data_IF_894194699513
#
_entry.id   IF_894194699513
#
_cell.length_a   1.000
_cell.length_b   1.000
_cell.length_c   1.000
_cell.angle_alpha   90.00
_cell.angle_beta   90.00
_cell.angle_gamma   90.00
#
_symmetry.space_group_name_H-M   'P 1'
#
loop_
_entity.id
_entity.type
_entity.pdbx_description
1 polymer ?
#
# COMPACT_ATOMS: atom_id res chain seq x y z
N UNK A 1 -60.45 -36.53 -13.05
CA UNK A 1 -59.35 -36.50 -12.20
C UNK A 1 -58.06 -35.97 -12.42
N UNK A 2 -57.56 -35.07 -11.81
CA UNK A 2 -56.52 -34.59 -12.76
C UNK A 2 -55.30 -35.56 -12.36
N UNK A 3 -54.20 -35.74 -14.21
CA UNK A 3 -53.18 -36.31 -14.10
C UNK A 3 -52.19 -36.09 -13.16
N UNK A 4 -51.65 -37.10 -12.46
CA UNK A 4 -50.04 -36.92 -11.21
C UNK A 4 -48.99 -36.65 -12.10
N UNK A 5 -49.14 -37.09 -13.27
CA UNK A 5 -47.46 -37.09 -13.94
C UNK A 5 -47.17 -35.00 -14.73
N UNK A 6 -48.90 -35.12 -15.18
CA UNK A 6 -48.86 -33.49 -15.58
C UNK A 6 -48.42 -32.03 -14.22
N UNK A 7 -48.50 -32.27 -13.34
CA UNK A 7 -48.54 -31.37 -12.12
C UNK A 7 -46.77 -31.37 -11.70
N UNK A 8 -46.09 -32.69 -12.02
CA UNK A 8 -45.13 -32.55 -11.26
C UNK A 8 -43.97 -32.54 -12.23
N UNK A 9 -44.20 -32.60 -13.82
CA UNK A 9 -43.22 -32.08 -15.16
C UNK A 9 -43.46 -30.72 -15.15
N UNK A 10 -44.03 -29.99 -14.27
CA UNK A 10 -44.58 -28.07 -14.39
C UNK A 10 -43.72 -27.67 -13.34
N UNK A 11 -43.80 -28.68 -12.20
CA UNK A 11 -43.26 -28.15 -11.09
C UNK A 11 -41.31 -27.99 -11.16
N UNK A 12 -40.87 -29.25 -12.24
CA UNK A 12 -39.42 -29.27 -12.38
C UNK A 12 -39.10 -28.06 -13.27
N UNK A 13 -39.58 -27.67 -14.36
CA UNK A 13 -39.14 -26.85 -14.89
C UNK A 13 -39.03 -25.31 -14.17
N UNK A 14 -40.15 -25.13 -12.87
CA UNK A 14 -40.18 -24.21 -12.30
C UNK A 14 -38.91 -23.72 -11.16
N UNK A 15 -37.90 -24.59 -11.10
CA UNK A 15 -36.95 -24.97 -10.13
C UNK A 15 -35.62 -24.44 -10.33
N UNK A 16 -35.55 -24.67 -11.77
CA UNK A 16 -34.45 -23.92 -12.30
C UNK A 16 -33.81 -23.00 -12.87
N UNK A 17 -35.37 -22.05 -13.05
CA UNK A 17 -35.80 -20.63 -13.93
C UNK A 17 -35.33 -19.43 -12.71
N UNK A 18 -34.34 -19.46 -11.47
CA UNK A 18 -34.10 -18.74 -10.89
C UNK A 18 -33.37 -17.99 -10.84
N UNK A 19 -32.19 -18.40 -11.99
CA UNK A 19 -31.07 -17.71 -12.52
C UNK A 19 -31.18 -17.11 -13.68
N UNK A 20 -31.94 -17.19 -14.62
CA UNK A 20 -32.27 -16.15 -15.34
C UNK A 20 -32.78 -15.17 -15.61
N UNK A 21 -32.35 -13.95 -16.55
CA UNK A 21 -33.21 -12.59 -16.82
C UNK A 21 -34.52 -12.96 -17.42
N UNK A 22 -35.13 -12.61 -16.59
CA UNK A 22 -36.59 -12.35 -16.75
C UNK A 22 -37.25 -12.37 -18.35
N UNK A 23 -37.63 -13.24 -18.88
CA UNK A 23 -38.36 -12.72 -20.05
C UNK A 23 -39.68 -13.31 -20.11
N UNK A 24 -40.47 -12.29 -20.74
CA UNK A 24 -41.94 -12.33 -21.01
C UNK A 24 -42.41 -13.52 -20.53
N UNK A 25 -43.25 -14.16 -19.42
CA UNK A 25 -44.65 -14.75 -19.36
C UNK A 25 -45.52 -14.78 -20.29
N UNK A 26 -45.61 -15.44 -21.48
CA UNK A 26 -47.06 -15.64 -22.10
C UNK A 26 -47.50 -16.73 -20.99
N UNK A 27 -48.75 -16.16 -20.16
CA UNK A 27 -49.91 -16.99 -19.58
C UNK A 27 -50.92 -17.39 -20.49
N UNK A 28 -50.97 -18.39 -21.62
CA UNK A 28 -52.65 -18.63 -22.02
C UNK A 28 -52.88 -20.27 -21.12
N UNK A 29 -53.98 -19.54 -20.98
CA UNK A 29 -54.93 -20.68 -19.97
C UNK A 29 -55.46 -21.65 -20.86
N UNK A 30 -55.19 -21.41 -22.59
CA UNK A 30 -55.96 -22.18 -23.68
C UNK A 30 -55.04 -23.16 -24.24
N UNK A 31 -54.14 -24.22 -23.33
CA UNK A 31 -54.23 -25.56 -24.47
C UNK A 31 -53.48 -25.51 -25.56
N UNK A 32 -52.61 -23.96 -26.09
CA UNK A 32 -52.03 -24.17 -27.29
C UNK A 32 -50.54 -24.28 -27.77
N UNK A 33 -49.77 -25.18 -28.33
CA UNK A 33 -48.80 -24.69 -28.87
C UNK A 33 -47.93 -23.36 -29.22
N UNK A 34 -47.47 -22.97 -28.52
CA UNK A 34 -46.33 -21.84 -28.66
C UNK A 34 -45.45 -22.38 -29.67
N UNK A 35 -45.32 -21.92 -30.89
CA UNK A 35 -44.11 -22.67 -32.21
C UNK A 35 -43.30 -21.31 -32.00
N UNK A 36 -42.41 -21.14 -31.41
CA UNK A 36 -41.44 -20.02 -31.78
C UNK A 36 -40.47 -18.67 -30.97
N UNK A 37 -40.84 -19.52 -29.24
CA UNK A 37 -40.03 -18.72 -28.21
C UNK A 37 -38.91 -18.37 -28.76
N UNK A 38 -38.54 -17.34 -29.27
CA UNK A 38 -37.29 -16.89 -29.30
C UNK A 38 -36.17 -16.19 -28.05
N UNK A 39 -36.01 -16.49 -27.17
CA UNK A 39 -35.04 -16.17 -25.96
C UNK A 39 -34.08 -15.19 -26.54
N UNK A 40 -34.56 -14.02 -26.51
CA UNK A 40 -33.42 -12.64 -26.70
C UNK A 40 -33.07 -12.42 -24.86
N UNK A 41 -31.41 -13.12 -25.15
CA UNK A 41 -30.67 -12.74 -24.11
C UNK A 41 -30.31 -11.31 -24.52
N UNK A 42 -30.85 -10.06 -23.35
CA UNK A 42 -30.32 -9.21 -23.70
C UNK A 42 -29.04 -9.22 -22.94
N UNK A 43 -27.67 -8.92 -23.39
CA UNK A 43 -26.47 -8.56 -22.60
C UNK A 43 -26.00 -7.55 -22.32
N UNK A 44 -25.54 -7.36 -21.14
CA UNK A 44 -24.84 -6.32 -20.77
C UNK A 44 -23.64 -5.71 -21.28
N UNK A 45 -23.17 -4.45 -22.11
CA UNK A 45 -22.07 -3.77 -22.69
C UNK A 45 -21.36 -3.74 -21.78
N UNK A 46 -19.91 -3.65 -21.29
CA UNK A 46 -18.77 -3.60 -21.03
C UNK A 46 -17.92 -2.57 -21.71
N UNK A 47 -17.28 -1.19 -22.01
CA UNK A 47 -16.81 -0.47 -22.75
C UNK A 47 -15.67 -0.39 -21.84
N UNK A 48 -13.98 -0.23 -21.76
CA UNK A 48 -12.99 -0.42 -21.14
C UNK A 48 -12.82 1.17 -21.82
N UNK A 49 -12.72 2.16 -21.09
CA UNK A 49 -12.07 3.72 -21.22
C UNK A 49 -10.64 3.78 -20.95
N UNK A 50 -9.29 3.95 -22.09
CA UNK A 50 -7.90 3.85 -21.19
C UNK A 50 -7.77 4.96 -20.62
N UNK A 51 -8.39 6.20 -21.12
CA UNK A 51 -8.01 7.58 -20.63
C UNK A 51 -6.80 8.35 -20.93
N UNK A 52 -6.51 7.67 -22.00
CA UNK A 52 -5.30 8.30 -22.83
C UNK A 52 -4.34 7.51 -22.84
N UNK A 53 -4.65 6.35 -22.36
CA UNK A 53 -3.60 5.49 -22.32
C UNK A 53 -3.55 4.16 -23.46
N UNK A 54 -2.77 3.41 -24.15
CA UNK A 54 -2.37 2.80 -25.23
C UNK A 54 -1.92 1.27 -25.08
N UNK A 55 -2.29 0.28 -25.53
CA UNK A 55 -3.09 0.20 -26.68
C UNK A 55 -4.50 0.73 -25.68
N UNK A 56 -5.60 1.35 -26.32
CA UNK A 56 -6.75 1.08 -25.94
C UNK A 56 -7.83 -0.27 -26.05
N UNK A 57 -8.19 -0.32 -24.81
CA UNK A 57 -8.80 -1.90 -25.17
C UNK A 57 -10.06 -1.67 -26.24
N UNK A 58 -10.02 -2.58 -26.96
CA UNK A 58 -11.13 -2.24 -28.23
C UNK A 58 -12.62 -2.21 -27.85
N UNK A 59 -12.90 -2.94 -29.07
CA UNK A 59 -14.68 -2.77 -28.79
C UNK A 59 -15.58 -3.01 -27.92
N UNK A 60 -16.68 -2.70 -27.12
CA UNK A 60 -17.49 -3.36 -25.91
C UNK A 60 -17.76 -4.81 -26.49
N UNK A 61 -17.56 -5.47 -25.02
CA UNK A 61 -17.82 -6.74 -24.42
C UNK A 61 -18.80 -7.09 -24.21
N UNK A 62 -19.88 -7.87 -24.84
CA UNK A 62 -20.80 -8.45 -24.56
C UNK A 62 -20.98 -9.76 -23.80
N UNK A 63 -21.70 -9.22 -22.34
CA UNK A 63 -21.52 -9.94 -20.88
C UNK A 63 -22.40 -10.20 -20.78
N UNK A 64 -23.27 -11.97 -20.45
CA UNK A 64 -24.69 -12.56 -19.83
C UNK A 64 -24.52 -11.78 -18.52
N UNK A 65 -25.71 -11.05 -17.90
CA UNK A 65 -26.19 -10.95 -16.71
C UNK A 65 -25.61 -11.46 -15.65
N UNK A 66 -24.50 -11.25 -14.81
CA UNK A 66 -24.52 -12.24 -13.46
C UNK A 66 -23.08 -12.91 -14.13
N UNK A 67 -22.60 -12.89 -15.31
CA UNK A 67 -20.93 -13.30 -15.39
C UNK A 67 -20.47 -12.56 -15.53
N UNK A 68 -18.80 -12.62 -15.13
CA UNK A 68 -17.68 -11.94 -15.14
C UNK A 68 -17.05 -11.89 -16.16
N UNK A 69 -16.15 -10.28 -16.70
CA UNK A 69 -15.87 -10.12 -17.47
C UNK A 69 -14.56 -10.35 -17.85
N UNK A 70 -13.44 -10.62 -18.61
CA UNK A 70 -12.00 -10.41 -18.86
C UNK A 70 -11.52 -9.57 -18.52
N UNK A 71 -10.10 -9.55 -17.88
CA UNK A 71 -9.49 -8.26 -17.92
C UNK A 71 -9.22 -7.52 -18.63
N UNK A 72 -9.22 -6.69 -19.52
CA UNK A 72 -8.39 -6.27 -20.52
C UNK A 72 -6.23 -5.93 -20.30
N UNK A 73 -5.73 -6.09 -21.26
CA UNK A 73 -4.27 -5.79 -21.07
C UNK A 73 -4.10 -4.50 -20.33
N UNK A 74 -3.53 -4.22 -19.49
CA UNK A 74 -3.13 -2.50 -19.31
C UNK A 74 -2.56 -2.23 -20.04
N UNK A 75 -3.47 -1.05 -20.36
CA UNK A 75 -2.89 0.28 -21.27
C UNK A 75 -1.69 0.96 -20.30
N UNK A 76 -0.64 1.33 -21.22
CA UNK A 76 0.29 2.43 -20.90
C UNK A 76 0.26 3.88 -21.31
N UNK A 77 0.59 4.74 -20.32
CA UNK A 77 0.62 6.08 -20.14
C UNK A 77 1.65 6.81 -19.91
N UNK A 78 2.65 7.20 -20.65
CA UNK A 78 3.94 8.12 -20.95
C UNK A 78 4.07 8.69 -19.14
N UNK A 79 5.03 8.03 -18.86
CA UNK A 79 5.32 9.17 -17.26
C UNK A 79 3.98 9.20 -16.50
N UNK A 80 3.26 7.87 -16.11
CA UNK A 80 2.27 7.68 -15.27
C UNK A 80 1.95 6.27 -15.13
N UNK A 81 1.78 5.98 -13.85
CA UNK A 81 1.73 4.25 -12.97
C UNK A 81 0.27 4.17 -13.57
N UNK A 82 -0.46 2.86 -14.67
CA UNK A 82 -1.27 2.49 -14.02
C UNK A 82 -1.91 1.82 -12.82
N UNK A 83 -3.13 2.40 -12.25
CA UNK A 83 -4.19 2.07 -11.10
C UNK A 83 -4.87 1.37 -10.87
N UNK A 84 -5.05 0.87 -12.11
CA UNK A 84 -6.48 0.06 -12.55
C UNK A 84 -7.93 0.73 -13.06
N UNK A 85 -8.67 0.18 -12.96
CA UNK A 85 -9.85 0.14 -13.74
C UNK A 85 -11.04 0.65 -12.11
N UNK A 86 -11.42 1.70 -12.88
CA UNK A 86 -12.44 2.75 -11.81
C UNK A 86 -13.84 2.69 -12.33
N UNK A 87 -14.50 2.57 -11.32
CA UNK A 87 -16.40 2.99 -12.00
C UNK A 87 -16.66 4.84 -12.27
N UNK A 88 -15.45 5.26 -12.32
CA UNK A 88 -15.65 7.36 -11.99
C UNK A 88 -15.24 7.13 -13.36
N UNK A 89 -15.55 8.23 -14.29
CA UNK A 89 -14.85 8.97 -14.98
C UNK A 89 -14.14 9.83 -14.83
N UNK A 90 -12.81 9.46 -14.20
CA UNK A 90 -12.06 10.87 -14.04
C UNK A 90 -10.77 9.90 -13.78
N UNK A 91 -9.64 10.89 -14.45
CA UNK A 91 -8.39 10.25 -14.72
C UNK A 91 -7.30 10.45 -13.74
N UNK A 92 -6.96 10.99 -12.62
CA UNK A 92 -6.15 11.23 -11.70
C UNK A 92 -6.30 10.29 -10.04
N UNK A 93 -7.56 10.72 -9.67
CA UNK A 93 -8.51 10.66 -8.62
C UNK A 93 -9.53 10.06 -8.36
N UNK A 94 -10.05 8.42 -7.90
CA UNK A 94 -11.20 7.99 -7.82
C UNK A 94 -11.46 7.33 -6.37
N UNK A 95 -12.17 6.90 -6.17
CA UNK A 95 -12.30 5.98 -4.56
C UNK A 95 -12.53 4.70 -5.10
N UNK A 96 -13.78 4.10 -6.09
CA UNK A 96 -14.45 3.00 -6.16
C UNK A 96 -13.56 2.17 -7.70
N UNK A 97 -12.72 1.89 -6.91
CA UNK A 97 -11.67 0.42 -8.07
C UNK A 97 -12.64 -0.84 -8.48
N UNK A 98 -12.71 -0.80 -9.83
CA UNK A 98 -13.00 -2.29 -10.12
C UNK A 98 -12.55 -3.33 -9.85
N UNK A 99 -13.27 -4.47 -9.03
CA UNK A 99 -12.80 -5.93 -9.18
C UNK A 99 -13.54 -6.91 -9.90
N UNK A 100 -12.56 -7.18 -11.46
CA UNK A 100 -12.96 -8.05 -12.06
C UNK A 100 -13.31 -9.45 -11.91
N UNK A 101 -13.14 -9.96 -10.15
CA UNK A 101 -13.81 -10.95 -9.34
C UNK A 101 -15.14 -10.52 -9.36
N UNK A 102 -16.21 -9.74 -9.25
CA UNK A 102 -17.36 -9.57 -9.31
C UNK A 102 -17.74 -9.54 -11.17
N UNK A 103 -19.39 -10.16 -10.76
CA UNK A 103 -20.15 -10.04 -11.89
C UNK A 103 -20.82 -9.15 -12.43
N UNK A 104 -20.80 -8.79 -13.70
CA UNK A 104 -21.74 -7.78 -14.35
C UNK A 104 -23.19 -7.93 -14.56
N UNK A 105 -23.68 -7.13 -13.35
CA UNK A 105 -25.18 -6.92 -13.92
C UNK A 105 -25.50 -5.88 -14.69
N UNK A 106 -25.24 -4.91 -15.19
CA UNK A 106 -25.42 -3.91 -15.90
C UNK A 106 -24.80 -3.24 -16.65
N UNK A 107 -25.13 -2.95 -18.31
CA UNK A 107 -24.19 -2.00 -18.98
C UNK A 107 -23.41 -1.29 -18.18
N UNK A 108 -21.68 -1.07 -17.76
CA UNK A 108 -20.66 -0.13 -17.32
C UNK A 108 -19.68 0.29 -18.55
N UNK A 109 -19.26 1.33 -18.27
CA UNK A 109 -17.98 1.64 -18.52
C UNK A 109 -16.86 1.93 -17.35
N UNK A 110 -15.71 1.13 -17.18
CA UNK A 110 -14.78 1.13 -16.41
C UNK A 110 -13.67 1.99 -17.16
N UNK A 111 -12.77 3.09 -15.89
CA UNK A 111 -12.21 3.81 -16.89
C UNK A 111 -11.20 3.53 -16.21
N UNK A 112 -9.48 3.40 -16.96
CA UNK A 112 -8.19 3.67 -16.45
C UNK A 112 -8.25 5.05 -15.34
N UNK A 113 -7.11 4.55 -14.71
CA UNK A 113 -6.36 5.44 -13.72
C UNK A 113 -5.03 5.26 -13.76
N UNK A 114 -4.77 6.91 -13.57
CA UNK A 114 -3.30 7.19 -13.88
C UNK A 114 -2.79 7.91 -12.67
N UNK A 115 -1.57 7.46 -11.96
CA UNK A 115 -0.76 8.34 -10.73
C UNK A 115 0.47 8.83 -11.98
N UNK A 116 0.73 9.92 -11.60
CA UNK A 116 2.02 10.85 -12.14
C UNK A 116 3.27 9.90 -11.25
N UNK A 117 4.27 9.88 -12.46
CA UNK A 117 5.28 9.16 -11.72
C UNK A 117 6.16 10.06 -11.74
N UNK A 118 6.80 10.23 -10.10
CA UNK A 118 7.36 10.91 -9.62
C UNK A 118 8.44 10.56 -8.89
N UNK A 119 9.74 10.91 -9.24
CA UNK A 119 11.48 10.29 -8.44
C UNK A 119 11.15 11.29 -7.16
N UNK A 120 12.00 10.10 -5.81
CA UNK A 120 12.41 10.55 -4.71
C UNK A 120 13.79 10.30 -4.68
N UNK A 121 14.61 11.25 -4.32
CA UNK A 121 15.67 11.02 -4.51
C UNK A 121 15.84 11.03 -2.91
N UNK A 122 17.50 10.42 -2.42
CA UNK A 122 17.99 10.46 -1.04
C UNK A 122 19.89 11.53 -0.96
N UNK A 123 20.10 12.43 -0.80
CA UNK A 123 20.93 13.20 -0.61
C UNK A 123 22.33 11.98 -0.20
N UNK A 124 23.32 12.47 -0.27
CA UNK A 124 24.56 12.19 1.34
C UNK A 124 24.21 12.75 2.51
N UNK A 125 24.57 12.07 3.18
CA UNK A 125 24.26 13.16 4.77
C UNK A 125 25.75 12.68 5.60
N UNK A 126 26.12 13.00 6.41
CA UNK A 126 27.06 13.15 6.96
C UNK A 126 27.04 12.22 8.00
N UNK A 127 28.14 11.50 8.52
CA UNK A 127 27.57 10.79 9.91
C UNK A 127 26.52 9.61 10.06
N UNK A 128 25.91 9.26 9.02
CA UNK A 128 24.94 7.89 8.61
C UNK A 128 24.57 7.86 7.65
N UNK A 129 23.51 7.65 7.25
CA UNK A 129 22.86 6.76 5.97
C UNK A 129 21.47 6.75 5.86
N UNK A 130 20.69 7.00 4.90
CA UNK A 130 18.60 6.13 4.49
C UNK A 130 18.87 5.35 3.61
N UNK A 131 17.82 4.61 4.15
CA UNK A 131 17.48 3.27 3.90
C UNK A 131 16.11 2.73 3.80
N UNK A 132 15.80 1.78 2.37
CA UNK A 132 14.37 1.86 2.49
C UNK A 132 13.90 2.91 1.11
N UNK A 133 14.71 3.24 0.65
CA UNK A 133 14.01 3.89 -1.07
C UNK A 133 14.33 2.66 -1.62
N UNK A 134 12.97 2.59 -2.68
CA UNK A 134 13.09 1.76 -3.55
C UNK A 134 13.90 1.76 -4.57
N UNK A 135 14.22 0.50 -5.61
CA UNK A 135 14.98 0.93 -7.12
C UNK A 135 14.37 1.81 -7.49
N UNK A 136 15.70 2.60 -7.83
CA UNK A 136 15.31 3.81 -8.98
C UNK A 136 14.61 4.71 -8.51
N UNK A 137 14.03 5.03 -7.21
CA UNK A 137 13.52 6.01 -6.81
C UNK A 137 12.04 6.38 -7.38
N UNK A 138 11.07 5.86 -8.28
CA UNK A 138 10.28 6.18 -8.89
C UNK A 138 9.18 5.41 -8.11
N UNK A 139 8.01 6.40 -8.07
CA UNK A 139 6.45 6.17 -7.93
C UNK A 139 5.67 6.88 -8.00
N UNK A 140 4.29 6.80 -7.72
CA UNK A 140 3.33 7.11 -8.74
C UNK A 140 2.91 7.97 -6.96
N UNK A 141 2.00 9.41 -7.70
CA UNK A 141 1.79 10.11 -6.93
C UNK A 141 0.70 9.81 -6.35
N UNK A 142 0.79 10.02 -4.53
CA UNK A 142 0.13 9.51 -3.21
C UNK A 142 0.54 8.45 -2.67
N UNK A 143 1.16 7.38 -3.71
CA UNK A 143 2.45 6.96 -2.83
C UNK A 143 2.95 6.95 -1.50
N UNK A 144 3.02 6.05 -0.63
CA UNK A 144 3.59 6.41 1.06
C UNK A 144 5.26 5.82 0.80
N UNK A 145 6.02 7.07 0.98
CA UNK A 145 7.24 5.84 1.04
C UNK A 145 7.55 6.48 2.69
N UNK A 146 8.35 4.92 2.90
CA UNK A 146 8.93 4.58 4.16
C UNK A 146 10.29 4.53 4.27
N UNK A 147 11.72 5.99 4.79
CA UNK A 147 12.90 5.92 4.66
C UNK A 147 13.44 5.18 6.34
N UNK A 148 14.24 5.07 6.35
CA UNK A 148 14.81 4.96 7.79
C UNK A 148 16.40 5.38 7.81
N UNK A 149 16.35 6.40 8.23
CA UNK A 149 18.07 6.79 8.89
C UNK A 149 18.58 5.86 9.75
N UNK A 150 20.14 5.57 9.30
CA UNK A 150 21.02 4.82 10.04
C UNK A 150 21.97 5.51 10.52
N UNK A 151 21.88 6.18 11.94
CA UNK A 151 23.26 6.76 12.66
C UNK A 151 24.47 6.03 12.41
N UNK A 152 25.85 6.61 12.15
CA UNK A 152 26.77 6.19 12.00
C UNK A 152 27.48 6.01 13.63
N UNK A 153 28.35 4.66 14.11
CA UNK A 153 28.44 4.72 15.29
C UNK A 153 28.73 5.99 16.05
N UNK A 154 28.19 6.63 17.62
CA UNK A 154 28.53 7.54 18.17
C UNK A 154 27.62 8.66 17.40
N UNK A 155 26.90 8.51 17.07
CA UNK A 155 25.58 9.49 16.10
C UNK A 155 24.11 9.17 16.44
N UNK A 156 23.37 10.24 16.56
CA UNK A 156 21.74 9.85 16.45
C UNK A 156 21.10 10.80 15.63
N UNK A 157 20.14 10.60 14.81
CA UNK A 157 19.31 11.22 14.25
C UNK A 157 19.07 12.45 15.35
N UNK A 158 19.66 14.02 14.14
CA UNK A 158 19.15 14.99 14.28
C UNK A 158 17.83 15.74 13.55
N UNK A 159 17.55 16.12 12.53
CA UNK A 159 16.01 16.19 11.69
C UNK A 159 16.40 15.44 10.59
N UNK A 160 15.50 15.24 9.47
CA UNK A 160 15.05 14.98 8.49
C UNK A 160 14.73 16.56 7.48
N UNK A 161 15.00 16.21 6.34
CA UNK A 161 15.40 17.57 5.28
C UNK A 161 14.41 17.28 4.29
N UNK A 162 13.54 18.13 4.06
CA UNK A 162 12.60 17.45 2.54
C UNK A 162 12.96 18.89 1.80
N UNK A 163 13.00 18.43 0.38
CA UNK A 163 13.14 19.75 -0.95
C UNK A 163 14.24 21.08 -0.32
N UNK A 164 15.18 20.66 0.75
CA UNK A 164 16.10 21.61 1.24
C UNK A 164 15.77 22.67 2.69
N UNK A 165 14.28 21.86 3.05
CA UNK A 165 14.17 22.63 4.26
C UNK A 165 14.08 21.14 4.99
N UNK A 166 14.01 21.45 6.55
CA UNK A 166 13.84 21.23 7.72
C UNK A 166 12.16 20.64 7.86
N UNK A 167 12.26 19.17 7.51
CA UNK A 167 10.57 18.53 7.71
C UNK A 167 10.94 18.09 10.02
N UNK A 168 9.87 18.99 10.51
CA UNK A 168 9.63 18.71 11.78
C UNK A 168 8.97 18.06 12.05
N UNK A 169 8.35 17.80 11.37
CA UNK A 169 7.01 16.98 11.78
C UNK A 169 7.35 15.68 11.57
N UNK A 170 8.84 15.18 11.55
CA UNK A 170 9.45 13.85 12.13
C UNK A 170 10.80 13.76 12.93
N UNK A 171 10.34 13.53 14.25
CA UNK A 171 11.36 13.69 14.91
C UNK A 171 12.42 12.10 15.07
N UNK A 172 11.96 11.08 14.71
CA UNK A 172 12.33 9.78 14.79
C UNK A 172 13.53 9.11 13.44
N UNK A 173 14.11 7.95 13.76
CA UNK A 173 14.59 7.23 12.37
C UNK A 173 14.20 6.70 11.90
N UNK A 174 12.63 6.77 11.93
CA UNK A 174 11.48 6.30 10.52
C UNK A 174 10.66 7.91 9.82
N UNK A 175 10.87 7.99 8.84
CA UNK A 175 10.23 8.89 8.29
C UNK A 175 9.42 8.58 7.02
N UNK A 176 8.18 8.47 7.11
CA UNK A 176 7.00 8.44 6.37
C UNK A 176 6.46 9.84 5.97
N UNK A 177 6.29 9.62 4.40
CA UNK A 177 5.19 10.76 3.43
C UNK A 177 4.64 10.38 2.70
N UNK A 178 4.03 11.06 1.95
CA UNK A 178 3.11 11.20 0.65
C UNK A 178 3.48 11.69 -0.59
N UNK A 179 3.75 10.77 -1.21
CA UNK A 179 4.75 11.75 -2.51
C UNK A 179 4.01 12.65 -3.60
N UNK A 180 3.74 13.67 -3.70
CA UNK A 180 2.90 14.48 -4.34
C UNK A 180 3.46 15.38 -5.74
N UNK A 181 5.01 15.38 -5.69
CA UNK A 181 5.79 15.19 -6.91
C UNK A 181 7.12 15.01 -6.65
N UNK A 182 7.49 15.51 -7.10
CA UNK A 182 9.77 14.80 -7.33
C UNK A 182 9.69 15.73 -6.13
N UNK A 183 10.61 14.79 -5.23
CA UNK A 183 11.42 14.95 -3.43
C UNK A 183 12.62 14.88 -3.50
N UNK A 184 13.16 15.49 -2.80
CA UNK A 184 14.86 15.12 -2.09
C UNK A 184 14.73 15.04 -0.97
N UNK A 185 15.01 14.23 0.00
CA UNK A 185 15.03 13.92 1.03
C UNK A 185 16.33 14.18 1.98
N UNK A 186 17.05 13.84 2.93
CA UNK A 186 17.96 14.71 3.66
C UNK A 186 17.84 14.08 5.08
N UNK A 187 19.13 13.69 5.78
CA UNK A 187 18.85 13.59 7.77
C UNK A 187 20.56 14.36 7.65
N UNK A 188 19.84 14.89 9.27
CA UNK A 188 21.34 15.50 9.58
C UNK A 188 21.75 14.40 11.08
N UNK A 189 23.00 14.53 10.95
CA UNK A 189 23.05 13.59 12.48
C UNK A 189 23.89 14.42 13.26
N UNK A 190 23.82 14.10 14.29
CA UNK A 190 24.55 15.08 15.46
C UNK A 190 25.20 13.92 16.92
N UNK A 191 26.49 14.62 17.19
CA UNK A 191 27.50 13.90 17.33
C UNK A 191 26.62 13.21 19.19
N UNK A 192 26.27 12.06 19.66
CA UNK A 192 25.46 11.72 20.81
C UNK A 192 27.17 12.35 21.41
N UNK A 193 27.29 13.35 22.51
CA UNK A 193 28.16 13.73 23.48
C UNK A 193 28.08 12.42 24.67
N UNK A 194 29.71 12.19 24.79
CA UNK A 194 30.29 11.41 26.22
C UNK A 194 29.35 12.11 27.47
N UNK A 195 29.37 11.01 28.22
CA UNK A 195 28.46 11.30 29.53
C UNK A 195 29.98 11.42 30.43
N UNK A 196 30.05 11.97 31.23
CA UNK A 196 30.89 12.03 32.53
C UNK A 196 30.75 10.94 33.20
N UNK A 197 31.59 9.70 33.37
CA UNK A 197 31.59 8.44 34.13
C UNK A 197 32.39 8.61 35.74
N UNK A 198 31.48 9.31 37.03
CA UNK A 198 32.11 9.16 38.18
C UNK A 198 32.00 8.03 38.80
N UNK A 199 33.37 7.96 39.54
CA UNK A 199 33.61 6.44 40.10
C UNK A 199 33.39 6.93 42.15
N UNK A 200 32.99 6.54 42.68
CA UNK A 200 33.27 6.93 43.94
C UNK A 200 33.28 5.72 44.92
N UNK A 201 33.92 5.30 46.56
CA UNK A 201 33.77 4.65 47.38
C UNK A 201 32.53 3.97 47.96
N UNK A 202 31.77 2.90 47.85
CA UNK A 202 30.75 2.57 48.26
C UNK A 202 30.71 1.47 49.49
N UNK A 203 32.00 1.07 49.82
CA UNK A 203 32.05 -0.03 50.46
C UNK A 203 33.51 -0.93 50.66
N UNK A 204 33.78 -1.77 51.92
CA UNK A 204 35.14 -2.57 51.53
C UNK A 204 34.70 -3.02 50.02
N UNK A 205 35.70 -2.77 48.89
CA UNK A 205 35.60 -4.22 47.62
C UNK A 205 34.19 -3.44 46.42
N UNK A 206 34.07 -2.13 47.45
CA UNK A 206 33.11 -1.71 46.30
C UNK A 206 32.98 -0.15 45.92
N UNK A 207 32.93 -0.44 44.40
CA UNK A 207 32.75 1.38 43.79
C UNK A 207 31.33 1.34 43.29
N UNK A 208 31.15 2.75 43.60
CA UNK A 208 29.72 3.38 42.82
C UNK A 208 30.02 3.82 41.95
N UNK A 209 29.47 3.66 40.77
CA UNK A 209 29.20 4.60 39.73
C UNK A 209 28.11 5.47 39.40
N UNK A 210 28.40 6.32 38.59
CA UNK A 210 27.60 7.30 38.33
C UNK A 210 27.96 8.23 37.18
N UNK A 211 26.59 8.21 35.95
CA UNK A 211 26.89 9.25 34.53
C UNK A 211 25.49 9.67 34.85
N UNK A 212 25.46 10.76 33.76
CA UNK A 212 24.53 11.29 33.06
C UNK A 212 23.67 10.32 32.10
N UNK A 213 22.78 10.64 31.73
CA UNK A 213 21.77 9.88 30.83
C UNK A 213 22.13 10.58 29.56
N UNK A 214 22.84 10.14 28.35
CA UNK A 214 22.91 10.62 27.29
C UNK A 214 21.82 10.34 26.35
N UNK A 215 21.08 11.74 25.49
CA UNK A 215 20.00 11.09 24.77
C UNK A 215 19.96 10.53 23.75
N UNK A 216 19.21 9.77 23.28
CA UNK A 216 19.43 8.83 22.35
C UNK A 216 20.05 7.52 22.06
N UNK A 217 20.51 6.84 23.34
CA UNK A 217 20.92 5.87 23.56
C UNK A 217 20.34 4.73 24.10
N UNK A 218 20.70 3.50 23.58
CA UNK A 218 19.58 2.35 23.62
C UNK A 218 20.50 1.72 25.48
N UNK A 219 21.50 1.99 25.30
CA UNK A 219 22.20 1.95 26.76
C UNK A 219 24.02 2.28 26.47
N UNK A 220 24.79 1.92 27.71
CA UNK A 220 26.09 1.85 28.21
C UNK A 220 26.86 1.04 27.67
N UNK A 221 28.13 0.57 27.70
CA UNK A 221 28.99 -0.30 27.96
C UNK A 221 30.46 0.56 28.80
N UNK A 222 30.50 -0.10 29.72
CA UNK A 222 31.64 0.47 30.88
C UNK A 222 32.78 -0.76 30.43
N UNK A 223 34.19 0.13 30.14
CA UNK A 223 35.31 -0.69 30.51
C UNK A 223 36.09 -0.40 31.73
N UNK A 224 36.78 -1.17 32.01
CA UNK A 224 37.46 -1.45 33.22
C UNK A 224 38.96 -1.13 32.53
N UNK A 225 39.90 -0.54 32.92
CA UNK A 225 41.26 -0.82 32.49
C UNK A 225 42.46 -1.09 33.92
N UNK A 226 42.43 -2.15 34.19
CA UNK A 226 43.68 -2.03 35.78
C UNK A 226 44.72 -1.88 35.18
N UNK A 227 45.49 -0.73 35.32
CA UNK A 227 46.93 -0.46 35.35
C UNK A 227 47.38 -0.93 36.61
N UNK A 228 48.70 -2.40 36.69
CA UNK A 228 49.14 -2.75 38.26
C UNK A 228 50.03 -1.27 38.28
N UNK A 229 49.13 -0.89 39.55
CA UNK A 229 49.70 -0.04 40.40
C UNK A 229 49.90 -0.45 41.83
N UNK A 230 51.45 -0.03 42.37
CA UNK A 230 51.97 -1.08 43.45
C UNK A 230 51.22 0.00 44.63
N UNK A 231 49.62 -0.42 44.98
CA UNK A 231 49.54 -0.27 46.57
C UNK A 231 50.65 0.10 47.57
N UNK A 232 51.23 0.91 47.74
CA UNK A 232 51.92 1.49 48.92
C UNK A 232 50.93 0.91 50.42
N UNK A 233 51.53 0.44 51.26
CA UNK A 233 51.19 0.00 52.19
C UNK A 233 51.42 0.97 53.32
N UNK A 234 50.81 1.96 53.34
CA UNK A 234 51.16 3.06 54.47
C UNK A 234 50.85 2.16 55.94
N UNK A 235 52.10 1.91 57.00
CA UNK A 235 51.72 1.36 57.99
C UNK A 235 51.08 1.85 59.41
N UNK A 236 49.79 1.16 59.86
CA UNK A 236 49.31 2.07 60.83
C UNK A 236 50.34 2.79 61.98
N UNK A 237 50.13 4.37 62.29
CA UNK A 237 50.90 4.18 63.36
C UNK A 237 49.74 4.26 64.55
#
# INVERSE_FOLDING_TARGET
>A
MPNPKKTALILAVCMALALMPKNVFAAGTDGGEINGVTETTVYCQVTFDSQGGSPAPGSPVNVIPGKKVARPADPVLEVFLFRGWYTENTTYYAKNKWDFRYPVTKSMTPYARWAKICSVTVGECANGRIEGLAAGGLYGKGDTVKLTAVPAQGYRIGAWTRDGGTDSACAGIVYKFTVNGDTSVGATFSQIEKTELTAEPSGFGCIKLSWDKSDGVSGYEIFRTSVPGRYGREPCR
#
